data_IF_833875763272
#
_entry.id   IF_833875763272
#
_cell.length_a   1.000
_cell.length_b   1.000
_cell.length_c   1.000
_cell.angle_alpha   90.00
_cell.angle_beta   90.00
_cell.angle_gamma   90.00
#
_symmetry.space_group_name_H-M   'P 1'
#
loop_
_entity.id
_entity.type
_entity.pdbx_description
1 polymer ?
#
# COMPACT_ATOMS: atom_id res chain seq x y z
N UNK A 1 13.60 -24.88 -2.70
CA UNK A 1 13.13 -23.98 -2.42
C UNK A 1 13.34 -22.71 -1.97
N UNK A 2 12.26 -21.78 -1.95
CA UNK A 2 12.53 -20.41 -1.48
C UNK A 2 12.39 -20.84 0.82
N UNK A 3 13.29 -19.96 1.44
CA UNK A 3 12.89 -19.56 2.74
C UNK A 3 12.27 -18.31 3.32
N UNK A 4 11.73 -18.26 3.98
CA UNK A 4 10.66 -17.37 4.30
C UNK A 4 11.12 -17.65 5.65
N UNK A 5 11.76 -15.69 5.82
CA UNK A 5 11.88 -15.45 6.93
C UNK A 5 10.42 -14.53 7.50
N UNK A 6 9.72 -15.11 8.70
CA UNK A 6 8.50 -13.90 8.46
C UNK A 6 9.17 -12.66 10.03
N UNK A 7 8.44 -11.98 10.44
CA UNK A 7 8.46 -11.30 11.14
C UNK A 7 9.63 -10.64 11.52
N UNK A 8 10.41 -10.05 10.09
CA UNK A 8 11.54 -9.73 9.94
C UNK A 8 11.45 -8.51 9.14
N UNK A 9 12.35 -7.30 9.70
CA UNK A 9 12.36 -6.06 9.39
C UNK A 9 13.81 -6.04 9.17
N UNK A 10 13.99 -5.41 7.67
CA UNK A 10 15.47 -5.05 7.41
C UNK A 10 15.74 -3.58 7.34
N UNK A 11 16.63 -3.22 8.30
CA UNK A 11 16.92 -1.83 8.69
C UNK A 11 18.39 -1.51 7.79
N UNK A 12 19.47 -2.43 7.26
CA UNK A 12 20.28 -2.10 6.69
C UNK A 12 21.16 -2.99 5.43
N UNK A 13 21.37 -2.74 4.91
CA UNK A 13 22.13 -3.22 3.37
C UNK A 13 23.56 -2.63 3.30
N UNK A 14 24.32 -3.64 2.79
CA UNK A 14 25.49 -2.84 2.19
C UNK A 14 26.53 -3.86 1.84
N UNK A 15 27.44 -3.45 0.85
CA UNK A 15 28.33 -4.16 0.13
C UNK A 15 29.27 -5.29 1.23
N UNK A 16 29.52 -6.35 0.94
CA UNK A 16 30.24 -7.46 1.75
C UNK A 16 32.08 -6.80 1.85
N UNK A 17 31.79 -6.12 0.69
CA UNK A 17 33.88 -5.75 0.35
C UNK A 17 33.77 -4.48 -0.52
N UNK A 18 34.94 -4.49 -0.58
CA UNK A 18 35.25 -3.75 -1.84
C UNK A 18 34.34 -3.27 -2.99
N UNK A 19 34.39 -4.63 -3.90
CA UNK A 19 33.32 -5.40 -4.56
C UNK A 19 32.34 -6.08 -4.66
N UNK A 20 30.83 -5.48 -4.15
CA UNK A 20 30.03 -6.23 -4.38
C UNK A 20 29.46 -6.93 -5.45
N UNK A 21 30.11 -6.98 -6.99
CA UNK A 21 30.13 -7.61 -7.75
C UNK A 21 30.17 -9.40 -7.39
N UNK A 22 31.22 -9.42 -6.59
CA UNK A 22 31.78 -10.63 -6.58
C UNK A 22 31.84 -10.94 -4.68
N UNK A 23 31.89 -10.18 -4.23
CA UNK A 23 31.58 -10.08 -2.56
C UNK A 23 30.34 -10.33 -2.25
N UNK A 24 29.61 -9.79 -2.65
CA UNK A 24 27.94 -9.47 -2.31
C UNK A 24 27.67 -8.65 -1.47
N UNK A 25 26.23 -8.75 -0.64
CA UNK A 25 25.95 -7.99 0.03
C UNK A 25 25.59 -8.48 1.79
N UNK A 26 25.67 -8.14 2.88
CA UNK A 26 25.07 -8.44 3.99
C UNK A 26 24.01 -7.34 3.81
N UNK A 27 22.89 -7.96 4.76
CA UNK A 27 21.57 -7.88 5.01
C UNK A 27 21.96 -7.77 6.80
N UNK A 28 21.24 -6.89 7.38
CA UNK A 28 20.62 -6.45 8.89
C UNK A 28 19.66 -6.14 8.99
N UNK A 29 18.49 -7.33 9.73
CA UNK A 29 17.02 -7.15 10.32
C UNK A 29 17.13 -7.19 11.33
N UNK A 30 15.94 -6.95 11.84
CA UNK A 30 15.72 -7.76 13.36
C UNK A 30 14.38 -8.39 13.22
N UNK A 31 14.44 -9.38 14.01
CA UNK A 31 13.23 -10.33 14.28
C UNK A 31 12.20 -9.86 15.38
N UNK A 32 10.92 -10.02 15.29
CA UNK A 32 10.30 -9.77 16.69
C UNK A 32 9.04 -8.46 15.85
N UNK A 33 8.10 -8.11 16.39
CA UNK A 33 6.89 -7.44 16.47
C UNK A 33 6.82 -6.39 17.85
N UNK A 34 7.92 -6.77 18.71
CA UNK A 34 7.44 -6.00 20.00
C UNK A 34 7.94 -4.58 19.59
N UNK A 35 7.01 -4.13 20.20
CA UNK A 35 7.28 -2.15 20.88
C UNK A 35 8.39 -2.57 21.67
N UNK A 36 8.76 -3.02 22.48
CA UNK A 36 9.97 -2.67 23.45
C UNK A 36 11.09 -3.73 22.44
N UNK A 37 12.20 -2.42 21.86
CA UNK A 37 13.20 -2.97 20.83
C UNK A 37 14.57 -3.78 21.49
N UNK A 38 14.17 -4.05 23.00
CA UNK A 38 15.61 -5.02 23.42
C UNK A 38 14.90 -6.38 23.56
N UNK A 39 13.85 -6.66 23.03
CA UNK A 39 13.07 -7.99 22.65
C UNK A 39 13.56 -8.80 21.62
N UNK A 40 13.77 -7.70 20.53
CA UNK A 40 13.69 -7.86 19.04
C UNK A 40 15.46 -8.35 18.77
N UNK A 41 15.38 -9.70 18.03
CA UNK A 41 16.60 -10.30 17.70
C UNK A 41 17.41 -9.61 16.64
N UNK A 42 18.84 -8.95 16.75
CA UNK A 42 19.30 -9.04 15.35
C UNK A 42 19.56 -10.18 14.47
N UNK A 43 19.32 -10.02 13.42
CA UNK A 43 19.71 -11.29 12.39
C UNK A 43 21.10 -10.41 11.18
N UNK A 44 21.68 -11.15 10.85
CA UNK A 44 22.73 -11.04 9.54
C UNK A 44 22.50 -11.89 8.58
N UNK A 45 22.43 -11.94 7.05
CA UNK A 45 22.03 -12.67 6.04
C UNK A 45 23.22 -12.25 4.91
N UNK A 46 23.81 -13.19 4.44
CA UNK A 46 24.49 -12.88 3.17
C UNK A 46 24.07 -13.59 2.27
N UNK A 47 24.11 -12.59 0.90
CA UNK A 47 23.78 -13.02 -0.40
C UNK A 47 24.23 -12.14 -1.77
N UNK A 48 24.37 -13.09 -2.66
CA UNK A 48 25.55 -12.27 -3.97
C UNK A 48 24.46 -11.34 -4.55
N UNK A 49 23.31 -11.30 -4.48
CA UNK A 49 22.12 -10.28 -4.35
C UNK A 49 21.33 -10.58 -3.89
N UNK A 50 20.38 -8.42 -3.85
CA UNK A 50 19.63 -8.03 -2.63
C UNK A 50 18.20 -7.61 -3.99
N UNK A 51 17.18 -7.97 -4.07
CA UNK A 51 16.10 -7.45 -4.38
C UNK A 51 15.46 -6.46 -3.26
N UNK A 52 14.71 -5.08 -3.41
CA UNK A 52 14.28 -4.77 -2.72
C UNK A 52 12.70 -4.92 -3.32
N UNK A 53 11.90 -5.51 -2.62
CA UNK A 53 10.27 -5.59 -2.66
C UNK A 53 9.45 -5.46 -2.01
N UNK A 54 9.72 -4.36 -0.81
CA UNK A 54 8.89 -3.98 -0.07
C UNK A 54 8.01 -2.96 -0.20
N UNK A 55 7.35 -2.90 -1.47
CA UNK A 55 6.48 -1.76 -1.52
C UNK A 55 7.27 -0.57 -1.76
N UNK A 56 6.53 0.41 -2.53
CA UNK A 56 6.91 1.69 -2.91
C UNK A 56 6.98 2.90 -1.03
N UNK A 57 6.44 2.61 -0.14
CA UNK A 57 6.91 3.82 0.96
C UNK A 57 7.84 3.05 1.75
N UNK A 58 7.94 1.52 2.39
CA UNK A 58 9.18 0.46 2.72
C UNK A 58 10.29 0.87 1.67
N UNK A 59 9.98 0.54 0.83
CA UNK A 59 11.32 0.27 -0.36
C UNK A 59 12.02 2.02 -0.01
N UNK A 60 11.56 2.86 -0.44
CA UNK A 60 11.96 4.50 -0.81
C UNK A 60 12.60 4.71 0.48
N UNK A 61 12.07 4.52 1.73
CA UNK A 61 12.54 4.83 3.03
C UNK A 61 13.72 4.25 3.40
N UNK A 62 13.64 3.20 3.34
CA UNK A 62 14.99 1.97 3.34
C UNK A 62 15.88 2.38 2.60
N UNK A 63 16.03 2.55 1.34
CA UNK A 63 17.20 3.34 -0.06
C UNK A 63 17.69 4.34 0.70
N UNK A 64 16.65 5.52 0.90
CA UNK A 64 16.97 6.73 1.25
C UNK A 64 17.83 6.44 2.76
N UNK A 65 17.32 5.89 3.63
CA UNK A 65 18.04 5.61 4.62
C UNK A 65 19.57 5.12 4.77
N UNK A 66 19.81 4.18 3.84
CA UNK A 66 20.92 3.10 3.35
C UNK A 66 22.15 4.53 2.47
N UNK A 67 21.36 5.48 2.16
CA UNK A 67 21.98 6.27 1.17
C UNK A 67 22.64 7.28 2.15
N UNK A 68 21.63 7.85 2.86
CA UNK A 68 22.31 9.18 3.94
C UNK A 68 23.48 8.65 4.85
N UNK A 69 22.68 7.12 5.51
CA UNK A 69 23.50 6.48 6.34
C UNK A 69 25.17 6.03 5.40
N UNK A 70 25.70 5.94 4.07
CA UNK A 70 26.47 5.53 3.87
C UNK A 70 26.45 3.87 3.68
N UNK A 71 25.19 3.35 4.26
CA UNK A 71 25.44 1.80 3.70
C UNK A 71 25.66 1.43 1.97
N UNK A 72 24.66 2.47 1.50
CA UNK A 72 24.77 2.05 -0.53
C UNK A 72 25.16 3.57 -0.76
N UNK A 73 26.26 3.99 -0.57
CA UNK A 73 26.54 5.63 -0.85
C UNK A 73 26.82 5.69 -2.51
N UNK A 74 26.86 4.50 -3.09
CA UNK A 74 26.88 4.95 -4.95
C UNK A 74 25.03 4.79 -5.30
N UNK A 75 24.00 4.78 -4.37
CA UNK A 75 22.67 4.83 -4.54
C UNK A 75 22.43 6.27 -5.22
N UNK A 76 21.88 6.71 -6.43
CA UNK A 76 21.83 7.82 -7.28
C UNK A 76 21.40 8.90 -6.26
N UNK A 77 21.91 10.10 -6.41
CA UNK A 77 21.02 10.79 -5.53
C UNK A 77 19.24 11.44 -6.19
N UNK A 78 19.17 10.83 -7.36
CA UNK A 78 17.39 10.68 -7.56
C UNK A 78 16.52 9.66 -6.70
N UNK A 79 16.91 8.93 -5.94
CA UNK A 79 16.48 8.15 -4.98
C UNK A 79 15.49 8.57 -4.29
N UNK A 80 14.03 8.60 -4.09
CA UNK A 80 13.15 9.78 -3.91
C UNK A 80 12.62 10.60 -4.61
N UNK A 81 12.96 11.05 -5.83
CA UNK A 81 12.59 11.90 -6.58
C UNK A 81 11.36 11.48 -7.14
N UNK A 82 10.54 12.62 -7.83
CA UNK A 82 9.37 12.08 -8.26
C UNK A 82 8.51 10.64 -7.89
N UNK A 83 8.20 10.28 -7.09
CA UNK A 83 7.80 8.99 -6.44
C UNK A 83 6.36 9.13 -7.24
N UNK A 84 5.91 7.55 -7.66
CA UNK A 84 4.92 7.85 -8.22
C UNK A 84 4.34 6.01 -7.68
N UNK A 85 2.54 6.35 -7.73
CA UNK A 85 1.95 5.45 -7.45
C UNK A 85 1.55 4.81 -7.97
N UNK A 86 0.04 3.76 -8.16
CA UNK A 86 -0.13 3.36 -9.65
C UNK A 86 -1.65 4.42 -10.03
N UNK A 87 -1.84 5.44 -8.97
CA UNK A 87 -2.90 6.27 -8.95
C UNK A 87 -4.11 5.75 -9.21
N UNK A 88 -4.41 5.04 -8.11
CA UNK A 88 -5.73 4.43 -7.67
C UNK A 88 -6.51 5.10 -7.80
N UNK A 89 -7.98 5.02 -7.57
CA UNK A 89 -9.04 5.61 -6.47
C UNK A 89 -9.76 5.06 -6.34
N UNK A 90 -10.52 4.48 -5.62
CA UNK A 90 -11.33 4.02 -4.77
C UNK A 90 -12.55 4.47 -5.12
N UNK A 91 -13.68 4.09 -5.08
CA UNK A 91 -14.73 4.15 -5.72
C UNK A 91 -15.94 3.37 -4.64
N UNK A 92 -16.59 3.61 -3.82
CA UNK A 92 -17.31 2.87 -3.05
C UNK A 92 -19.06 3.05 -3.98
N UNK A 93 -19.84 2.36 -4.54
CA UNK A 93 -21.26 2.01 -5.02
C UNK A 93 -21.98 1.23 -3.61
N UNK A 94 -22.82 1.69 -3.41
CA UNK A 94 -24.13 0.93 -2.27
C UNK A 94 -25.10 0.89 -3.07
N UNK A 95 -25.80 -0.34 -2.97
CA UNK A 95 -26.98 -1.02 -3.97
C UNK A 95 -28.16 -0.71 -2.63
N UNK A 96 -29.21 -0.18 -2.82
CA UNK A 96 -30.24 0.30 -2.20
C UNK A 96 -31.01 -1.18 -2.05
N UNK A 97 -30.64 -1.89 -3.15
CA UNK A 97 -31.42 -3.36 -3.00
C UNK A 97 -30.99 -4.13 -2.43
N UNK A 98 -31.75 -4.87 -1.74
CA UNK A 98 -31.77 -5.76 -0.09
C UNK A 98 -31.83 -7.40 -1.21
N UNK A 99 -32.34 -7.49 -2.21
CA UNK A 99 -33.01 -9.02 -3.20
C UNK A 99 -31.14 -9.14 -3.92
N UNK A 100 -29.96 -8.70 -3.04
CA UNK A 100 -29.03 -9.28 -4.39
C UNK A 100 -28.08 -9.39 -2.84
N UNK A 101 -27.60 -10.60 -2.96
CA UNK A 101 -26.17 -10.82 -2.43
C UNK A 101 -25.24 -10.57 -3.59
N UNK A 102 -24.15 -9.73 -3.43
CA UNK A 102 -23.08 -9.02 -4.13
C UNK A 102 -21.45 -9.53 -3.80
N UNK A 103 -21.79 -10.66 -2.65
CA UNK A 103 -20.73 -10.60 -1.77
C UNK A 103 -20.08 -12.23 -2.32
N UNK A 104 -20.57 -13.46 -3.43
CA UNK A 104 -20.55 -14.34 -3.80
C UNK A 104 -19.63 -14.17 -5.30
N UNK A 105 -18.66 -14.47 -5.20
CA UNK A 105 -17.69 -14.33 -6.29
C UNK A 105 -16.47 -13.84 -6.54
N UNK A 106 -15.52 -13.90 -7.19
CA UNK A 106 -13.88 -13.39 -6.74
C UNK A 106 -14.21 -12.09 -6.64
N UNK A 107 -12.87 -11.67 -5.64
CA UNK A 107 -12.51 -10.54 -5.65
C UNK A 107 -13.23 -9.01 -6.57
N UNK A 108 -12.25 -9.22 -8.09
CA UNK A 108 -12.02 -8.67 -9.09
C UNK A 108 -12.29 -9.53 -10.06
N UNK A 109 -13.99 -9.42 -11.12
CA UNK A 109 -13.95 -10.88 -11.80
C UNK A 109 -14.63 -9.83 -12.84
N UNK A 110 -13.75 -9.20 -13.69
CA UNK A 110 -14.02 -8.20 -14.53
C UNK A 110 -12.51 -7.02 -14.85
N UNK A 111 -12.61 -6.41 -16.19
CA UNK A 111 -12.00 -5.12 -16.18
C UNK A 111 -12.63 -4.32 -17.34
N UNK A 112 -13.06 -2.92 -16.87
CA UNK A 112 -13.68 -2.02 -17.82
C UNK A 112 -12.60 -0.63 -18.64
N UNK A 113 -11.87 -0.96 -20.12
CA UNK A 113 -11.05 0.03 -20.18
C UNK A 113 -11.51 1.02 -20.45
N UNK A 114 -11.51 2.08 -20.06
CA UNK A 114 -11.82 3.43 -20.33
C UNK A 114 -11.13 4.26 -21.37
N UNK A 115 -9.92 3.48 -21.47
CA UNK A 115 -9.28 4.54 -22.66
C UNK A 115 -7.83 3.68 -22.39
N UNK A 116 -6.70 3.77 -23.21
CA UNK A 116 -5.51 3.20 -23.78
C UNK A 116 -4.85 3.37 -22.39
N UNK A 117 -5.29 3.82 -21.41
CA UNK A 117 -3.91 3.91 -19.90
C UNK A 117 -4.96 3.75 -18.73
N UNK A 118 -6.29 3.73 -19.07
CA UNK A 118 -7.20 3.55 -17.96
C UNK A 118 -7.90 2.61 -17.86
N UNK A 119 -8.14 1.77 -16.59
CA UNK A 119 -9.76 0.58 -16.61
C UNK A 119 -10.15 0.98 -15.27
N UNK A 120 -10.96 0.34 -14.88
CA UNK A 120 -12.26 -0.03 -13.57
C UNK A 120 -11.78 -1.45 -13.72
N UNK A 121 -11.71 -1.27 -12.34
CA UNK A 121 -12.01 -3.04 -11.82
C UNK A 121 -13.21 -2.54 -10.26
N UNK A 122 -14.22 -3.91 -10.89
CA UNK A 122 -15.48 -4.03 -9.71
C UNK A 122 -14.67 -5.02 -8.77
N UNK A 123 -13.95 -4.36 -7.27
CA UNK A 123 -14.26 -5.10 -6.12
C UNK A 123 -15.08 -5.73 -5.42
N UNK A 124 -14.98 -6.46 -5.61
CA UNK A 124 -16.48 -7.32 -4.31
C UNK A 124 -15.75 -7.67 -2.99
N UNK A 125 -16.70 -7.22 -1.75
CA UNK A 125 -15.99 -7.42 -0.70
C UNK A 125 -16.76 -8.79 0.20
N UNK A 126 -16.34 -9.68 0.75
CA UNK A 126 -16.92 -10.66 1.22
C UNK A 126 -18.32 -10.52 2.11
N UNK A 127 -19.37 -11.65 2.50
CA UNK A 127 -19.91 -11.32 3.32
C UNK A 127 -19.64 -10.90 4.89
N UNK A 128 -20.17 -10.27 5.49
CA UNK A 128 -19.60 -9.75 6.64
C UNK A 128 -18.71 -8.36 6.66
N UNK A 129 -18.38 -7.91 5.28
CA UNK A 129 -17.56 -6.58 5.00
C UNK A 129 -18.31 -5.28 5.14
N UNK A 130 -19.63 -5.21 5.76
CA UNK A 130 -20.32 -4.37 5.42
C UNK A 130 -19.73 -2.99 6.74
N UNK A 131 -19.23 -3.05 7.25
CA UNK A 131 -18.50 -2.08 8.07
C UNK A 131 -17.31 -1.29 7.02
N UNK A 132 -17.05 -1.48 5.89
CA UNK A 132 -16.55 -0.98 5.11
C UNK A 132 -17.03 0.45 4.40
N UNK A 133 -18.66 0.07 4.31
CA UNK A 133 -19.47 1.81 4.24
C UNK A 133 -19.05 2.80 5.04
N UNK A 134 -18.60 2.32 6.14
CA UNK A 134 -18.16 3.42 7.15
C UNK A 134 -17.27 4.13 6.42
N UNK A 135 -16.30 3.75 5.48
CA UNK A 135 -15.24 4.78 4.86
C UNK A 135 -15.25 4.97 4.42
N UNK A 136 -16.79 4.72 3.17
CA UNK A 136 -17.17 5.45 1.95
C UNK A 136 -17.81 6.86 2.17
N UNK A 137 -16.98 7.88 2.30
CA UNK A 137 -17.56 8.86 1.78
C UNK A 137 -18.09 9.92 0.75
N UNK A 138 -19.38 10.12 0.66
CA UNK A 138 -19.51 10.81 -0.10
C UNK A 138 -18.90 11.88 -1.08
N UNK A 139 -18.55 11.13 -2.25
CA UNK A 139 -18.05 12.18 -3.06
C UNK A 139 -18.20 13.36 -3.72
N UNK A 140 -17.58 14.71 -2.91
CA UNK A 140 -18.01 15.76 -2.61
C UNK A 140 -17.11 17.09 -3.62
N UNK A 141 -17.72 17.39 -5.19
CA UNK A 141 -16.75 18.22 -5.74
C UNK A 141 -16.08 19.23 -4.99
N UNK A 142 -15.31 19.96 -4.99
CA UNK A 142 -14.70 21.48 -4.84
C UNK A 142 -13.57 21.71 -4.28
N UNK A 143 -13.21 22.63 -4.47
CA UNK A 143 -11.47 23.54 -4.43
C UNK A 143 -11.51 23.23 -2.82
N UNK A 144 -12.47 23.90 -2.01
CA UNK A 144 -12.11 24.01 -0.31
C UNK A 144 -12.79 22.96 0.57
N UNK A 145 -12.42 23.37 1.61
CA UNK A 145 -12.87 22.11 2.54
C UNK A 145 -14.09 21.90 2.94
N UNK A 146 -14.49 23.45 2.87
CA UNK A 146 -15.89 24.00 3.25
C UNK A 146 -17.32 23.60 2.31
N UNK A 147 -16.75 23.96 0.69
CA UNK A 147 -17.33 23.09 -0.32
C UNK A 147 -17.75 21.62 -0.05
N UNK A 148 -16.49 20.60 -0.07
CA UNK A 148 -17.00 19.72 0.18
C UNK A 148 -17.61 19.26 1.37
N UNK A 149 -17.37 19.63 2.38
CA UNK A 149 -18.20 19.34 3.76
C UNK A 149 -19.95 19.83 3.68
N UNK A 150 -19.78 20.74 2.65
CA UNK A 150 -21.17 21.24 2.15
C UNK A 150 -22.24 20.18 1.62
N UNK A 151 -21.35 19.93 -0.09
CA UNK A 151 -21.67 18.71 -0.44
C UNK A 151 -21.93 17.60 0.02
N UNK A 152 -21.24 17.24 1.07
CA UNK A 152 -21.36 15.75 1.84
C UNK A 152 -22.31 16.00 2.67
N UNK A 153 -22.75 16.98 2.87
CA UNK A 153 -24.45 16.91 4.25
C UNK A 153 -25.37 16.84 3.09
N UNK A 154 -25.17 17.63 1.64
CA UNK A 154 -26.38 17.52 1.00
C UNK A 154 -27.22 16.00 0.24
N UNK A 155 -25.40 15.06 -0.04
CA UNK A 155 -25.56 14.08 -0.29
C UNK A 155 -25.81 13.05 0.56
N UNK A 156 -25.80 13.07 2.25
CA UNK A 156 -26.33 12.25 2.78
C UNK A 156 -27.76 12.72 3.20
N UNK A 157 -28.17 13.65 2.64
CA UNK A 157 -29.49 14.24 2.76
C UNK A 157 -30.61 13.11 1.90
N UNK A 158 -30.06 12.99 0.47
CA UNK A 158 -30.75 12.34 -0.41
C UNK A 158 -30.66 10.86 0.25
N UNK A 159 -29.41 10.46 0.69
CA UNK A 159 -29.49 8.93 1.52
C UNK A 159 -30.46 8.59 2.29
N UNK A 160 -30.78 9.92 3.27
CA UNK A 160 -31.89 9.23 4.18
C UNK A 160 -33.70 9.70 3.61
N UNK A 161 -33.69 10.34 2.52
CA UNK A 161 -34.88 10.31 1.47
C UNK A 161 -35.13 9.31 1.41
N UNK A 162 -34.72 8.41 0.44
CA UNK A 162 -34.76 7.10 -0.24
C UNK A 162 -35.46 6.25 0.41
N UNK A 163 -35.17 6.11 1.92
CA UNK A 163 -35.86 5.45 3.13
C UNK A 163 -37.28 5.42 3.30
N UNK A 164 -38.23 5.78 3.01
CA UNK A 164 -39.64 6.50 3.09
C UNK A 164 -40.35 6.71 1.37
N UNK A 165 -40.07 5.04 0.74
CA UNK A 165 -41.26 4.93 -0.39
C UNK A 165 -40.99 3.55 -1.04
#
# INVERSE_FOLDING_TARGET
GARIEADTDVFDVRPAGSDPATQGYVVHARTGTSFIAAENEHRTFRARQVVFAGGVMGTVELLLKLRVGGSLPKLSPRVGESIRTNSEVLMGVVTERRDRDLSRGIAIGSILHTDAHSHLEPVRYPAGAGFFRMLALPHAPGETLGRRLAHARDGTSDLSRGHRR
#
